data_IF_437459306211
#
_entry.id   IF_437459306211
#
_cell.length_a   1.000
_cell.length_b   1.000
_cell.length_c   1.000
_cell.angle_alpha   90.00
_cell.angle_beta   90.00
_cell.angle_gamma   90.00
#
_symmetry.space_group_name_H-M   'P 1'
#
loop_
_entity.id
_entity.type
_entity.pdbx_description
1 polymer ?
#
# COMPACT_ATOMS: atom_id res chain seq x y z
N UNK A 1 5.63 -26.99 11.98
CA UNK A 1 6.90 -27.32 11.03
C UNK A 1 6.84 -27.13 9.57
N UNK A 2 7.90 -26.98 9.30
CA UNK A 2 8.08 -26.94 7.93
C UNK A 2 9.25 -27.73 7.79
N UNK A 3 9.32 -28.58 6.69
CA UNK A 3 11.20 -29.38 6.60
C UNK A 3 11.49 -27.91 5.62
N UNK A 4 12.93 -28.20 5.91
CA UNK A 4 14.16 -27.01 5.37
C UNK A 4 14.92 -27.69 4.12
N UNK A 5 14.29 -28.85 3.61
CA UNK A 5 15.01 -29.33 2.38
C UNK A 5 13.81 -28.64 1.55
N UNK A 6 12.52 -28.57 2.11
CA UNK A 6 11.72 -28.54 1.22
C UNK A 6 11.79 -26.69 0.69
N UNK A 7 12.50 -25.89 1.80
CA UNK A 7 12.04 -24.92 1.48
C UNK A 7 12.94 -24.63 0.72
N UNK A 8 14.34 -25.12 0.33
CA UNK A 8 15.34 -24.58 -0.19
C UNK A 8 15.20 -25.47 -1.57
N UNK A 9 14.93 -26.36 -1.99
CA UNK A 9 13.82 -26.96 -3.11
C UNK A 9 13.26 -26.18 -3.89
N UNK A 10 12.40 -25.31 -3.64
CA UNK A 10 11.33 -24.33 -3.77
C UNK A 10 12.27 -23.19 -4.10
N UNK A 11 13.34 -22.44 -3.73
CA UNK A 11 14.77 -21.75 -3.71
C UNK A 11 13.54 -20.24 -3.25
N UNK A 12 12.86 -20.68 -1.99
CA UNK A 12 11.95 -19.29 -1.36
C UNK A 12 12.72 -18.75 -0.53
N UNK A 13 13.05 -17.29 -0.71
CA UNK A 13 13.63 -16.59 -0.14
C UNK A 13 12.64 -15.36 0.80
N UNK A 14 12.43 -14.89 1.39
CA UNK A 14 11.69 -13.58 1.60
C UNK A 14 12.16 -12.03 1.22
N UNK A 15 11.43 -11.51 0.19
CA UNK A 15 11.47 -10.39 -0.12
C UNK A 15 12.00 -9.00 0.53
N UNK A 16 12.54 -8.16 0.43
CA UNK A 16 12.87 -7.05 0.75
C UNK A 16 12.52 -5.98 0.56
N UNK A 17 10.93 -6.35 1.16
CA UNK A 17 9.25 -5.28 0.44
C UNK A 17 9.33 -5.32 2.58
N UNK A 18 7.90 -4.33 2.15
CA UNK A 18 6.92 -4.26 3.33
C UNK A 18 6.06 -5.65 3.06
N UNK A 19 5.54 -6.19 4.01
CA UNK A 19 4.89 -7.67 3.83
C UNK A 19 5.53 -8.61 3.31
N UNK A 20 6.58 -9.01 3.16
CA UNK A 20 7.48 -9.57 3.05
C UNK A 20 6.93 -11.24 3.34
N UNK A 21 6.56 -11.83 4.69
CA UNK A 21 5.97 -12.76 5.45
C UNK A 21 4.53 -13.05 4.23
N UNK A 22 3.94 -12.11 4.12
CA UNK A 22 2.98 -12.51 3.11
C UNK A 22 3.38 -13.56 1.86
N UNK A 23 3.68 -12.52 0.78
CA UNK A 23 4.64 -13.35 0.01
C UNK A 23 5.39 -14.73 0.31
N UNK A 24 6.29 -14.63 1.34
CA UNK A 24 6.42 -15.99 1.39
C UNK A 24 5.77 -16.78 1.74
N UNK A 25 4.91 -17.31 2.81
CA UNK A 25 3.56 -17.63 2.96
C UNK A 25 2.94 -17.93 1.71
N UNK A 26 2.62 -17.09 0.99
CA UNK A 26 1.85 -17.61 -0.13
C UNK A 26 2.42 -18.54 -1.41
N UNK A 27 3.92 -18.54 -1.36
CA UNK A 27 4.90 -18.75 -2.24
C UNK A 27 4.80 -20.20 -1.49
N UNK A 28 4.84 -20.47 -0.25
CA UNK A 28 5.06 -21.96 0.18
C UNK A 28 3.99 -22.74 0.68
N UNK A 29 3.12 -22.08 0.71
CA UNK A 29 1.80 -23.14 1.06
C UNK A 29 0.97 -23.51 -0.62
N UNK A 30 1.01 -22.20 -1.40
CA UNK A 30 0.73 -22.27 -3.13
C UNK A 30 1.53 -23.73 -3.64
N UNK A 31 2.91 -24.23 -3.10
CA UNK A 31 3.46 -25.10 -3.85
C UNK A 31 3.48 -26.49 -2.93
N UNK A 32 2.80 -26.56 -1.94
CA UNK A 32 2.55 -27.61 -0.58
C UNK A 32 1.59 -28.63 -1.18
N UNK A 33 2.01 -30.15 -0.99
CA UNK A 33 1.42 -30.84 -1.15
C UNK A 33 0.33 -31.58 -0.58
N UNK A 34 0.91 -31.23 0.84
CA UNK A 34 0.01 -31.47 1.99
C UNK A 34 0.26 -30.03 3.29
N UNK A 35 -1.15 -29.62 3.67
CA UNK A 35 -1.14 -28.33 4.75
C UNK A 35 -1.95 -29.66 5.80
N UNK A 36 -1.20 -29.64 7.01
CA UNK A 36 -1.36 -29.84 8.12
C UNK A 36 -2.25 -29.03 9.04
N UNK A 37 -3.18 -28.17 9.28
CA UNK A 37 -3.78 -27.63 10.24
C UNK A 37 -3.85 -27.86 11.77
N UNK A 38 -2.87 -27.30 12.36
CA UNK A 38 -2.97 -28.15 14.26
C UNK A 38 -3.99 -27.24 15.03
N UNK A 39 -4.90 -27.79 15.20
CA UNK A 39 -5.97 -26.63 16.30
C UNK A 39 -5.56 -26.15 17.77
N UNK A 40 -4.32 -26.55 17.69
CA UNK A 40 -3.62 -26.01 19.08
C UNK A 40 -2.85 -24.93 18.90
N UNK A 41 -3.17 -23.88 19.80
CA UNK A 41 -2.54 -22.43 20.25
C UNK A 41 -0.68 -22.92 20.17
N UNK A 42 0.00 -22.88 19.95
CA UNK A 42 1.34 -23.13 19.65
C UNK A 42 2.02 -21.97 19.73
N UNK A 43 1.56 -20.28 19.82
CA UNK A 43 2.17 -19.48 19.49
C UNK A 43 1.25 -18.17 20.19
N UNK A 44 2.24 -17.48 20.75
CA UNK A 44 1.72 -16.23 21.15
C UNK A 44 2.10 -15.26 20.65
N UNK A 45 1.48 -14.37 19.92
CA UNK A 45 1.41 -13.55 18.96
C UNK A 45 1.87 -12.12 20.63
N UNK A 46 3.08 -11.83 20.42
CA UNK A 46 3.26 -10.29 21.10
C UNK A 46 3.00 -8.61 20.55
N UNK A 47 1.95 -8.16 20.33
CA UNK A 47 1.62 -6.82 19.99
C UNK A 47 2.51 -5.83 20.88
N UNK A 48 3.40 -5.33 20.09
CA UNK A 48 4.48 -4.17 20.84
C UNK A 48 3.70 -2.71 20.44
N UNK A 49 3.91 -1.63 21.24
CA UNK A 49 3.74 -0.32 20.81
C UNK A 49 4.43 0.09 19.50
N UNK A 50 5.91 -0.70 19.27
CA UNK A 50 6.99 0.04 18.29
C UNK A 50 6.58 -1.09 17.33
N UNK A 51 5.83 -1.82 17.43
CA UNK A 51 5.34 -3.00 15.86
C UNK A 51 5.33 -1.99 14.55
N UNK A 52 5.76 -2.16 13.55
CA UNK A 52 5.66 -2.09 12.15
C UNK A 52 3.93 -2.40 11.58
N UNK A 53 3.01 -3.11 12.35
CA UNK A 53 2.19 -3.16 11.87
C UNK A 53 1.43 -2.58 13.31
N UNK A 54 1.37 -1.49 13.47
CA UNK A 54 0.29 -0.28 14.41
C UNK A 54 -0.92 0.07 14.22
N UNK A 55 -1.76 -0.96 14.68
CA UNK A 55 -3.10 -1.04 14.85
C UNK A 55 -3.76 0.32 15.28
N UNK A 56 -3.61 1.41 14.59
CA UNK A 56 -4.09 2.85 15.14
C UNK A 56 -3.28 3.73 15.86
N UNK A 57 -1.78 3.01 15.23
CA UNK A 57 -0.87 3.87 15.73
C UNK A 57 -0.11 4.90 15.17
N UNK A 58 0.44 6.10 15.67
CA UNK A 58 1.31 6.99 14.63
C UNK A 58 2.12 6.81 14.15
N UNK A 59 2.56 6.31 12.95
CA UNK A 59 3.80 6.11 11.93
C UNK A 59 4.55 7.36 11.76
N UNK A 60 5.57 6.90 12.98
CA UNK A 60 6.97 7.96 13.50
C UNK A 60 7.96 7.44 12.20
N UNK A 61 8.99 8.73 12.33
CA UNK A 61 10.81 8.40 11.60
C UNK A 61 10.90 7.11 12.26
N UNK A 62 10.62 6.61 13.61
CA UNK A 62 11.31 5.21 14.47
C UNK A 62 10.69 4.31 13.58
N UNK A 63 9.31 4.32 13.38
CA UNK A 63 8.77 3.15 12.61
C UNK A 63 9.00 2.51 11.38
N UNK A 64 10.21 3.96 10.81
CA UNK A 64 10.76 3.48 9.44
C UNK A 64 12.16 2.92 9.46
N UNK A 65 12.18 1.70 8.83
CA UNK A 65 13.52 0.80 8.67
C UNK A 65 14.88 1.80 8.74
N UNK A 66 15.88 1.98 9.31
CA UNK A 66 17.00 2.79 9.65
C UNK A 66 17.54 3.06 8.73
N UNK A 67 17.82 2.08 7.40
CA UNK A 67 18.26 1.83 6.27
C UNK A 67 17.27 3.28 5.16
N UNK A 68 15.96 2.91 5.68
CA UNK A 68 15.18 3.40 4.69
C UNK A 68 14.98 5.25 4.87
N UNK A 69 15.23 5.68 5.90
CA UNK A 69 15.44 6.85 6.45
C UNK A 69 15.56 8.06 5.99
N UNK A 70 16.76 7.47 4.82
CA UNK A 70 17.49 8.48 4.00
C UNK A 70 16.58 9.11 3.19
N UNK A 71 15.80 8.23 2.75
CA UNK A 71 14.70 8.57 1.64
C UNK A 71 13.48 9.29 1.95
N UNK A 72 12.71 9.46 3.21
CA UNK A 72 11.86 10.65 3.69
C UNK A 72 12.56 11.99 3.32
N UNK A 73 13.35 12.30 2.81
CA UNK A 73 13.31 13.91 2.71
C UNK A 73 12.54 13.88 0.70
N UNK A 74 12.48 12.57 0.46
CA UNK A 74 11.52 12.51 -1.07
C UNK A 74 10.19 12.61 -0.51
N UNK A 75 9.82 12.68 0.33
CA UNK A 75 8.42 12.21 0.66
C UNK A 75 8.31 13.38 1.99
N UNK A 76 8.72 14.68 1.71
CA UNK A 76 8.27 15.95 2.49
C UNK A 76 8.80 15.83 3.99
N UNK A 77 9.79 14.77 3.91
CA UNK A 77 10.45 13.93 5.55
C UNK A 77 8.91 13.75 6.30
N UNK A 78 7.88 12.92 5.52
CA UNK A 78 6.69 12.41 6.06
C UNK A 78 6.58 11.01 6.26
N UNK A 79 7.08 10.25 7.48
CA UNK A 79 6.98 9.02 7.63
C UNK A 79 5.56 8.10 7.27
N UNK A 80 4.44 9.11 7.27
CA UNK A 80 3.17 8.32 7.01
C UNK A 80 3.12 8.28 5.23
N UNK A 81 3.72 9.24 4.42
CA UNK A 81 3.49 9.38 3.09
C UNK A 81 4.67 8.02 2.50
N UNK A 82 5.56 8.54 3.06
CA UNK A 82 6.60 7.18 2.76
C UNK A 82 6.03 6.01 2.97
N UNK A 83 5.74 5.44 4.32
CA UNK A 83 4.97 3.94 4.67
C UNK A 83 3.86 3.70 3.59
N UNK A 84 3.12 5.17 2.97
CA UNK A 84 2.38 4.72 1.91
C UNK A 84 2.95 4.05 0.61
N UNK A 85 3.84 4.65 -0.08
CA UNK A 85 4.73 4.89 -1.10
C UNK A 85 5.52 3.21 -0.85
N UNK A 86 6.01 3.11 0.67
CA UNK A 86 6.89 2.05 0.49
C UNK A 86 5.92 0.46 0.33
N UNK A 87 4.87 0.76 1.09
CA UNK A 87 4.10 -0.28 0.76
C UNK A 87 3.25 -0.69 -0.81
N UNK A 88 2.72 0.43 -1.12
CA UNK A 88 2.56 0.35 -2.71
C UNK A 88 3.97 -0.54 -3.61
N UNK A 89 4.76 -0.28 -3.31
CA UNK A 89 5.89 -0.78 -4.01
C UNK A 89 6.32 -2.72 -3.45
N UNK A 90 6.17 -2.42 -2.34
CA UNK A 90 6.44 -3.92 -1.47
C UNK A 90 5.06 -4.64 -2.63
N UNK A 91 4.13 -4.09 -2.71
CA UNK A 91 2.62 -5.14 -3.42
C UNK A 91 2.96 -5.09 -4.58
N UNK A 92 3.08 -3.84 -5.56
CA UNK A 92 3.99 -4.06 -7.14
C UNK A 92 4.83 -5.33 -6.99
N UNK A 93 5.60 -5.38 -6.18
CA UNK A 93 6.73 -6.53 -6.42
C UNK A 93 6.48 -8.17 -5.87
N UNK A 94 5.10 -7.76 -4.79
CA UNK A 94 4.91 -9.36 -4.76
C UNK A 94 3.37 -9.78 -5.88
N UNK A 95 2.90 -8.39 -6.42
CA UNK A 95 1.76 -9.33 -7.23
C UNK A 95 2.87 -9.55 -8.64
N UNK A 96 3.70 -8.41 -8.95
CA UNK A 96 4.50 -9.31 -9.81
C UNK A 96 5.61 -10.89 -9.84
N UNK A 97 5.70 -10.69 -8.77
CA UNK A 97 6.37 -12.14 -7.98
C UNK A 97 5.52 -13.49 -8.48
N UNK A 98 4.34 -13.60 -8.24
CA UNK A 98 3.53 -14.87 -8.00
C UNK A 98 2.78 -14.46 -9.25
N UNK A 99 2.33 -13.43 -10.33
CA UNK A 99 1.93 -13.73 -11.48
C UNK A 99 2.94 -14.22 -12.44
N UNK A 100 4.20 -14.18 -11.88
CA UNK A 100 5.23 -14.79 -12.58
C UNK A 100 5.31 -16.01 -12.55
N UNK A 101 5.42 -16.60 -10.99
CA UNK A 101 5.43 -17.89 -10.78
C UNK A 101 4.50 -18.88 -10.44
N UNK A 102 2.95 -18.16 -10.76
CA UNK A 102 2.13 -19.06 -10.31
C UNK A 102 1.21 -18.95 -11.54
N UNK A 103 1.35 -18.31 -13.14
CA UNK A 103 0.17 -18.48 -13.94
C UNK A 103 0.03 -19.53 -14.93
N UNK A 104 0.98 -20.40 -14.36
CA UNK A 104 0.70 -21.74 -15.62
C UNK A 104 -0.06 -22.98 -14.39
N UNK A 105 -0.33 -22.19 -12.72
CA UNK A 105 -0.94 -23.52 -11.95
C UNK A 105 -2.20 -22.72 -12.04
N UNK A 106 -3.55 -22.66 -13.18
CA UNK A 106 -4.88 -21.83 -13.44
C UNK A 106 -5.72 -22.48 -11.85
N UNK A 107 -5.63 -23.22 -11.27
CA UNK A 107 -6.55 -23.35 -9.91
C UNK A 107 -5.94 -22.56 -8.60
N UNK A 108 -4.92 -22.42 -8.88
CA UNK A 108 -4.09 -21.78 -7.55
C UNK A 108 -4.33 -20.57 -8.15
N UNK A 109 -3.97 -20.13 -9.29
CA UNK A 109 -4.03 -18.44 -9.70
C UNK A 109 -5.01 -18.17 -9.24
N UNK A 110 -6.44 -18.76 -9.63
CA UNK A 110 -7.59 -18.23 -9.62
C UNK A 110 -8.06 -18.16 -8.51
N UNK A 111 -7.52 -18.76 -6.68
CA UNK A 111 -7.57 -19.05 -6.03
C UNK A 111 -7.18 -17.79 -5.22
N UNK A 112 -5.94 -17.54 -5.64
CA UNK A 112 -5.19 -16.06 -5.86
C UNK A 112 -5.70 -14.99 -6.07
N UNK A 113 -6.21 -14.88 -7.52
CA UNK A 113 -6.60 -13.91 -7.79
C UNK A 113 -8.04 -13.47 -6.85
N UNK A 114 -9.00 -13.75 -6.49
CA UNK A 114 -9.89 -13.34 -5.43
C UNK A 114 -9.58 -12.89 -3.85
N UNK A 115 -8.35 -13.58 -3.20
CA UNK A 115 -8.20 -13.23 -1.66
C UNK A 115 -6.80 -12.59 -1.97
N UNK A 116 -5.79 -12.50 -2.80
CA UNK A 116 -4.07 -11.61 -2.66
C UNK A 116 -4.30 -10.82 -4.39
N UNK A 117 -4.20 -11.22 -4.98
CA UNK A 117 -3.91 -10.43 -6.26
C UNK A 117 -4.56 -9.15 -6.65
N UNK A 118 -5.42 -9.12 -6.61
CA UNK A 118 -6.79 -7.73 -6.56
C UNK A 118 -6.33 -6.61 -5.88
N UNK A 119 -5.96 -7.19 -4.25
CA UNK A 119 -5.90 -5.97 -3.23
C UNK A 119 -4.22 -5.74 -3.56
N UNK A 120 -3.23 -6.57 -3.94
CA UNK A 120 -2.10 -6.52 -4.22
C UNK A 120 -1.96 -5.18 -5.27
N UNK A 121 -3.01 -5.21 -6.34
CA UNK A 121 -3.42 -4.86 -7.66
C UNK A 121 -3.54 -3.34 -7.15
N UNK A 122 -4.82 -3.17 -6.37
CA UNK A 122 -4.97 -2.30 -5.43
C UNK A 122 -4.09 -1.23 -5.36
N UNK A 123 -3.19 -2.00 -4.24
CA UNK A 123 -2.09 -1.62 -3.79
C UNK A 123 -1.05 -0.98 -4.66
N UNK A 124 -0.80 -1.46 -5.48
CA UNK A 124 0.14 -1.18 -6.24
C UNK A 124 -0.33 -0.07 -7.20
N UNK A 125 -1.08 0.41 -7.42
CA UNK A 125 -1.77 0.81 -7.98
C UNK A 125 -1.55 2.70 -7.76
N UNK A 126 -1.48 2.98 -6.28
CA UNK A 126 -1.10 3.57 -5.80
C UNK A 126 0.21 4.40 -6.12
N UNK A 127 1.54 3.28 -6.37
CA UNK A 127 2.39 4.40 -6.81
C UNK A 127 2.50 4.94 -8.30
N UNK A 128 1.34 5.47 -8.86
CA UNK A 128 1.05 6.19 -10.01
C UNK A 128 0.88 7.80 -8.78
N UNK A 129 0.77 7.78 -7.54
CA UNK A 129 0.34 8.96 -7.06
C UNK A 129 1.83 9.55 -6.08
N UNK A 130 2.63 8.93 -6.76
CA UNK A 130 3.47 9.22 -6.07
C UNK A 130 4.96 10.20 -7.15
N UNK A 131 5.47 11.51 -7.47
CA UNK A 131 6.50 11.54 -8.18
C UNK A 131 7.76 11.67 -8.13
N UNK A 132 8.04 11.23 -6.88
CA UNK A 132 9.33 10.48 -6.92
C UNK A 132 9.27 8.75 -6.57
N UNK A 133 10.13 8.19 -6.91
CA UNK A 133 10.60 6.89 -7.21
C UNK A 133 11.69 6.39 -6.46
N UNK A 134 12.64 7.02 -5.47
CA UNK A 134 13.98 6.34 -5.12
C UNK A 134 13.57 5.12 -4.81
N UNK A 135 13.27 4.29 -4.68
CA UNK A 135 13.40 2.76 -4.68
C UNK A 135 13.38 2.01 -6.05
N UNK A 136 12.90 2.81 -7.04
CA UNK A 136 12.31 2.22 -8.39
C UNK A 136 11.56 1.12 -8.74
N UNK A 137 10.39 1.17 -7.69
CA UNK A 137 9.21 1.09 -7.63
C UNK A 137 8.09 0.95 -8.86
N UNK A 138 8.13 1.86 -9.31
CA UNK A 138 7.26 2.14 -10.68
C UNK A 138 7.23 1.48 -11.76
N UNK A 139 8.98 0.40 -12.05
CA UNK A 139 9.33 -0.60 -13.03
C UNK A 139 8.31 -1.42 -13.16
N UNK A 140 7.45 -1.62 -11.68
CA UNK A 140 6.24 -3.13 -11.89
C UNK A 140 4.92 -2.46 -11.64
N UNK A 141 4.72 -0.93 -12.11
CA UNK A 141 3.50 -0.05 -12.37
C UNK A 141 2.64 -1.05 -13.61
N UNK A 142 3.67 -0.89 -14.79
CA UNK A 142 2.82 -1.76 -16.10
C UNK A 142 2.10 -2.77 -15.81
N UNK A 143 2.85 -3.72 -15.14
CA UNK A 143 2.26 -4.98 -14.88
C UNK A 143 0.77 -4.89 -14.05
N UNK A 144 1.03 -4.24 -12.89
CA UNK A 144 0.00 -3.63 -12.72
C UNK A 144 -1.66 -3.14 -13.05
N UNK A 145 -0.90 -1.96 -13.64
CA UNK A 145 -2.18 -1.11 -14.54
C UNK A 145 -2.63 -1.76 -15.64
N UNK A 146 -1.87 -3.18 -16.61
CA UNK A 146 -2.76 -4.66 -17.17
C UNK A 146 -3.39 -5.58 -16.48
N UNK A 147 -2.88 -6.07 -15.30
CA UNK A 147 -3.64 -6.85 -14.59
C UNK A 147 -4.61 -5.61 -14.28
N UNK A 148 -5.21 -4.49 -13.72
CA UNK A 148 -6.03 -3.83 -13.04
C UNK A 148 -6.78 -3.85 -14.34
N UNK A 149 -6.56 -3.32 -15.57
CA UNK A 149 -7.49 -3.43 -16.44
C UNK A 149 -8.25 -4.62 -17.47
N UNK A 150 -7.43 -5.82 -17.01
CA UNK A 150 -8.01 -7.20 -17.27
C UNK A 150 -9.39 -7.56 -16.28
N UNK A 151 -8.74 -6.67 -14.77
CA UNK A 151 -9.79 -7.59 -13.72
C UNK A 151 -10.75 -6.32 -13.50
N UNK A 152 -11.11 -5.20 -14.27
CA UNK A 152 -11.41 -4.08 -13.82
C UNK A 152 -11.51 -3.39 -12.44
N UNK A 153 -10.10 -3.34 -12.27
CA UNK A 153 -9.98 -2.67 -10.89
C UNK A 153 -9.12 -0.90 -11.15
N UNK A 154 -9.30 -0.15 -10.20
CA UNK A 154 -8.97 1.15 -10.33
C UNK A 154 -9.68 2.23 -9.48
N UNK A 155 -10.91 1.99 -8.94
CA UNK A 155 -11.71 2.87 -8.29
C UNK A 155 -10.86 3.49 -6.78
N UNK A 156 -10.22 2.04 -5.87
CA UNK A 156 -9.70 2.64 -4.94
C UNK A 156 -8.45 3.74 -5.62
N UNK A 157 -7.44 3.88 -6.76
CA UNK A 157 -6.61 4.45 -7.22
C UNK A 157 -6.78 5.91 -7.12
N UNK A 158 -7.88 5.87 -8.14
CA UNK A 158 -9.22 7.24 -8.38
C UNK A 158 -8.90 8.37 -7.50
N UNK A 159 -9.88 7.80 -6.32
CA UNK A 159 -10.35 8.24 -5.20
C UNK A 159 -9.00 8.57 -4.28
N UNK A 160 -8.01 7.69 -4.12
CA UNK A 160 -6.79 8.17 -3.35
C UNK A 160 -6.16 8.87 -4.35
N UNK A 161 -5.77 9.29 -5.65
CA UNK A 161 -4.94 9.94 -6.17
C UNK A 161 -5.74 11.35 -5.86
N UNK A 162 -6.63 12.07 -4.88
CA UNK A 162 -7.27 13.18 -4.65
C UNK A 162 -6.71 14.16 -4.27
N UNK A 163 -6.02 15.12 -4.37
CA UNK A 163 -5.40 16.06 -3.54
C UNK A 163 -6.13 16.28 -2.02
N UNK A 164 -7.57 16.43 -1.48
CA UNK A 164 -8.37 16.32 -1.12
C UNK A 164 -7.78 15.15 0.10
N UNK A 165 -7.99 14.06 -0.28
CA UNK A 165 -7.55 13.11 0.91
C UNK A 165 -6.64 13.48 1.26
N UNK A 166 -5.37 13.49 0.90
CA UNK A 166 -3.82 14.08 1.02
C UNK A 166 -3.53 15.16 1.92
N UNK A 167 -4.20 16.54 1.71
CA UNK A 167 -4.59 17.52 2.18
C UNK A 167 -5.09 16.98 3.62
N UNK A 168 -6.34 16.48 3.58
CA UNK A 168 -6.76 15.96 4.77
C UNK A 168 -5.65 15.23 5.91
N UNK A 169 -4.89 13.92 5.07
CA UNK A 169 -3.89 13.41 6.11
C UNK A 169 -2.81 14.63 6.80
N UNK A 170 -2.38 15.74 5.79
CA UNK A 170 -1.51 16.30 6.37
C UNK A 170 -2.14 17.28 7.59
N UNK A 171 -3.33 17.76 7.40
CA UNK A 171 -4.40 18.64 8.64
C UNK A 171 -4.34 17.45 9.60
N UNK A 172 -4.70 16.38 9.52
CA UNK A 172 -4.53 15.65 10.64
C UNK A 172 -3.85 15.29 11.54
N UNK A 173 -2.42 15.12 10.69
CA UNK A 173 -1.41 15.06 11.11
C UNK A 173 -0.59 15.91 11.86
N UNK A 174 -0.93 17.18 11.23
CA UNK A 174 -0.35 18.68 12.02
C UNK A 174 -1.01 18.95 13.62
N UNK A 175 -1.91 18.20 13.91
CA UNK A 175 -2.32 17.95 15.09
C UNK A 175 -1.22 17.10 16.27
N UNK A 176 -0.22 16.59 15.31
CA UNK A 176 0.06 15.64 16.26
C UNK A 176 1.29 16.54 16.76
N UNK A 177 1.85 17.03 16.43
CA UNK A 177 3.40 18.10 16.86
C UNK A 177 3.14 19.04 16.74
N UNK A 178 3.93 20.36 17.45
CA UNK A 178 3.95 22.00 16.76
C UNK A 178 5.23 21.69 15.49
N UNK A 179 5.95 20.57 15.47
CA UNK A 179 6.59 20.80 14.16
C UNK A 179 6.05 19.89 13.35
N UNK A 180 4.73 19.51 13.05
CA UNK A 180 4.47 19.05 11.81
C UNK A 180 3.21 19.76 11.71
N UNK A 181 2.80 21.33 12.73
CA UNK A 181 2.23 22.29 12.59
C UNK A 181 2.82 23.29 11.99
N UNK A 182 3.60 23.64 11.93
CA UNK A 182 4.55 24.31 11.32
C UNK A 182 5.02 24.50 9.90
N UNK A 183 5.43 22.99 9.56
CA UNK A 183 5.37 22.41 8.33
C UNK A 183 4.15 22.16 7.54
N UNK A 184 2.63 22.54 7.76
CA UNK A 184 1.63 22.11 7.17
C UNK A 184 1.37 23.01 5.99
N UNK A 185 1.69 24.32 6.18
CA UNK A 185 1.65 25.32 4.84
C UNK A 185 2.49 24.70 3.73
N UNK A 186 3.78 24.05 3.69
CA UNK A 186 4.82 23.88 3.37
C UNK A 186 4.28 22.79 2.91
N UNK A 187 4.14 21.76 3.47
CA UNK A 187 3.64 20.07 2.86
C UNK A 187 1.92 20.32 1.82
N UNK A 188 0.86 21.56 2.29
CA UNK A 188 -0.40 21.86 1.15
C UNK A 188 0.48 21.97 -0.28
N UNK A 189 1.24 22.96 0.13
CA UNK A 189 1.65 23.40 -1.67
C UNK A 189 2.50 22.82 -2.27
N UNK A 190 3.41 21.63 -1.32
CA UNK A 190 4.07 20.73 -1.98
C UNK A 190 2.59 19.84 -2.85
N UNK A 191 1.87 19.56 -2.35
CA UNK A 191 0.71 18.71 -2.88
C UNK A 191 -0.16 19.38 -3.73
N UNK A 192 -0.55 20.53 -4.05
CA UNK A 192 -1.03 21.23 -5.20
C UNK A 192 -0.19 21.33 -6.14
N UNK A 193 1.02 21.41 -6.17
CA UNK A 193 2.15 21.56 -6.94
C UNK A 193 2.40 20.32 -7.49
N UNK A 194 2.02 19.19 -6.88
CA UNK A 194 2.68 17.64 -7.30
C UNK A 194 1.41 16.92 -8.50
N UNK A 195 1.75 17.24 -9.94
CA UNK A 195 1.27 16.97 -10.75
C UNK A 195 0.41 15.38 -10.68
N UNK A 196 0.93 15.01 -9.59
CA UNK A 196 0.57 13.03 -9.28
C UNK A 196 -0.94 13.17 -8.86
N UNK A 197 -1.50 13.85 -8.42
CA UNK A 197 -2.63 14.20 -7.49
C UNK A 197 -3.82 15.28 -8.37
N UNK A 198 -5.01 14.88 -8.09
CA UNK A 198 -6.34 15.33 -8.77
C UNK A 198 -6.85 16.30 -8.16
N UNK A 199 -7.45 17.40 -8.68
CA UNK A 199 -8.19 17.85 -7.94
C UNK A 199 -10.06 17.70 -7.78
N UNK A 200 -9.93 16.79 -8.89
CA UNK A 200 -11.53 15.82 -8.57
C UNK A 200 -12.06 15.51 -7.82
N UNK A 201 -13.21 15.54 -7.23
CA UNK A 201 -13.90 15.45 -5.85
C UNK A 201 -14.82 14.75 -5.77
N UNK A 202 -15.30 13.93 -7.13
CA UNK A 202 -16.30 13.28 -7.39
C UNK A 202 -15.84 11.97 -8.11
N UNK A 203 -16.07 10.98 -8.22
CA UNK A 203 -15.73 10.03 -8.78
C UNK A 203 -16.78 8.82 -9.28
N UNK A 204 -16.81 8.64 -10.91
CA UNK A 204 -17.86 7.24 -10.68
C UNK A 204 -16.89 6.12 -10.80
N UNK A 205 -17.47 5.21 -9.86
CA UNK A 205 -17.12 4.27 -8.80
C UNK A 205 -17.79 2.74 -8.93
N UNK A 206 -18.72 2.98 -9.27
CA UNK A 206 -19.49 1.61 -9.32
C UNK A 206 -19.61 0.97 -10.08
N UNK A 207 -18.79 1.00 -11.10
CA UNK A 207 -18.67 -0.16 -12.08
C UNK A 207 -17.08 -1.11 -11.74
N UNK A 208 -16.60 -0.71 -10.94
CA UNK A 208 -15.34 -1.23 -10.04
C UNK A 208 -15.17 -2.16 -9.30
N UNK A 209 -14.61 -3.52 -9.56
CA UNK A 209 -14.32 -4.15 -8.60
C UNK A 209 -13.80 -4.16 -7.34
N UNK A 210 -13.14 -2.94 -7.06
CA UNK A 210 -12.73 -2.29 -6.41
C UNK A 210 -13.35 -0.76 -5.28
N UNK A 211 -15.01 -0.78 -5.93
CA UNK A 211 -15.83 0.34 -5.36
C UNK A 211 -15.52 0.18 -3.95
N UNK A 212 -15.97 -0.96 -3.04
CA UNK A 212 -15.96 -0.44 -1.44
C UNK A 212 -14.58 -0.55 -1.26
N UNK A 213 -13.67 -0.62 -1.69
CA UNK A 213 -11.95 0.60 -0.95
C UNK A 213 -12.06 1.51 -1.62
N UNK A 214 -12.60 1.87 -2.21
CA UNK A 214 -13.05 3.12 -2.71
C UNK A 214 -13.93 4.49 -1.83
N UNK A 215 -15.00 3.62 -1.35
CA UNK A 215 -15.45 3.94 -0.66
C UNK A 215 -15.40 4.44 0.62
N UNK A 216 -14.53 3.32 1.30
CA UNK A 216 -13.95 3.55 2.51
C UNK A 216 -12.80 4.55 2.56
N UNK A 217 -11.97 5.26 1.40
CA UNK A 217 -11.61 6.61 1.54
C UNK A 217 -12.55 7.76 1.17
N UNK A 218 -13.09 7.62 0.39
CA UNK A 218 -14.33 8.74 0.43
C UNK A 218 -15.03 9.22 2.18
N UNK A 219 -14.78 8.00 2.68
CA UNK A 219 -15.85 8.06 4.16
C UNK A 219 -14.64 8.18 5.09
N UNK A 220 -13.24 8.17 4.48
CA UNK A 220 -12.21 8.30 5.76
C UNK A 220 -12.37 10.18 6.10
N UNK A 221 -11.98 10.11 7.19
CA UNK A 221 -12.37 11.43 8.09
C UNK A 221 -11.12 12.54 7.24
N UNK A 222 -9.74 12.13 6.88
CA UNK A 222 -8.96 13.12 5.96
C UNK A 222 -9.90 13.41 4.62
N UNK A 223 -10.68 12.53 4.03
CA UNK A 223 -10.98 13.38 2.49
C UNK A 223 -12.34 14.11 3.19
N UNK A 224 -12.99 14.01 4.06
CA UNK A 224 -14.07 14.66 4.73
C UNK A 224 -13.54 16.57 5.12
N UNK A 225 -12.11 16.23 5.51
CA UNK A 225 -11.25 17.27 6.10
C UNK A 225 -11.30 17.87 4.95
N UNK A 226 -10.48 17.54 3.69
CA UNK A 226 -10.03 18.16 2.80
C UNK A 226 -10.67 18.45 1.85
N UNK A 227 -12.09 18.25 1.86
CA UNK A 227 -13.46 18.32 0.90
C UNK A 227 -13.55 20.10 1.40
N UNK A 228 -13.67 20.23 2.82
CA UNK A 228 -14.18 21.44 3.51
C UNK A 228 -12.34 22.42 3.00
N UNK A 229 -11.84 22.19 2.65
CA UNK A 229 -10.77 23.54 2.21
C UNK A 229 -10.73 23.40 0.57
N UNK A 230 -11.77 22.67 -0.23
CA UNK A 230 -11.57 23.02 -1.14
C UNK A 230 -12.11 24.56 -1.89
N UNK A 231 -12.62 25.38 -1.42
CA UNK A 231 -12.85 27.08 -1.20
C UNK A 231 -11.26 27.48 -1.69
N UNK A 232 -10.56 26.77 -0.33
CA UNK A 232 -9.33 27.42 -0.61
C UNK A 232 -8.50 26.75 -2.10
N UNK A 233 -8.57 26.00 -2.52
CA UNK A 233 -7.78 24.91 -3.68
C UNK A 233 -8.55 25.72 -5.04
N UNK A 234 -9.46 25.73 -5.51
CA UNK A 234 -10.09 26.36 -6.66
C UNK A 234 -10.45 28.18 -6.73
N UNK A 235 -9.45 28.63 -5.85
CA UNK A 235 -9.17 30.17 -6.22
C UNK A 235 -7.80 30.13 -7.12
#
# INVERSE_FOLDING_TARGET
>A
MIDTDYIQKLNLRYLDVHGEDNHFGIMLFSNANKIKVYPKKLYNYIIRSDSTINYGGKISTNSIPFRLRQYLKYFYDNPMVFSKYYRAGGAAIMLSSIIDKLKNDKEIYNLLENTFLNRYCILALNLQNFSNDPLGYKRYLPLAQKYAKDHNIGAFALVYSSVYYWIGLVLISSKISLKNFLKTPFYIYQILKDKAYTKKYEFDIDNYWDRDYALKVLNHKAYKLGIKTRIFINK
#
